data_IF_921080968631
#
_entry.id   IF_921080968631
#
_cell.length_a   1.000
_cell.length_b   1.000
_cell.length_c   1.000
_cell.angle_alpha   90.00
_cell.angle_beta   90.00
_cell.angle_gamma   90.00
#
_symmetry.space_group_name_H-M   'P 1'
#
loop_
_entity.id
_entity.type
_entity.pdbx_description
1 polymer ?
#
# COMPACT_ATOMS: atom_id res chain seq x y z
N UNK A 1 44.81 -39.87 -52.80
CA UNK A 1 45.37 -38.34 -52.87
C UNK A 1 45.24 -37.56 -53.20
N UNK A 2 44.82 -36.30 -52.35
CA UNK A 2 44.32 -35.18 -52.25
C UNK A 2 45.22 -34.49 -53.21
N UNK A 3 45.10 -33.72 -53.91
CA UNK A 3 45.82 -33.01 -55.21
C UNK A 3 46.17 -31.67 -54.22
N UNK A 4 47.93 -31.21 -54.16
CA UNK A 4 48.55 -30.49 -53.50
C UNK A 4 47.59 -29.13 -53.75
N UNK A 5 46.73 -28.95 -54.71
CA UNK A 5 46.66 -27.08 -55.11
C UNK A 5 44.75 -27.48 -54.33
N UNK A 6 44.57 -28.72 -53.97
CA UNK A 6 43.13 -28.78 -52.97
C UNK A 6 43.63 -28.11 -51.30
N UNK A 7 44.96 -28.91 -51.25
CA UNK A 7 45.20 -28.34 -49.70
C UNK A 7 45.59 -27.41 -49.32
N UNK A 8 46.64 -26.48 -50.54
CA UNK A 8 46.89 -25.09 -50.10
C UNK A 8 45.47 -23.90 -50.39
N UNK A 9 44.83 -24.43 -50.71
CA UNK A 9 43.07 -23.59 -51.13
C UNK A 9 42.40 -24.12 -49.68
N UNK A 10 42.43 -25.44 -49.32
CA UNK A 10 41.74 -25.37 -47.57
C UNK A 10 42.99 -24.76 -46.20
N UNK A 11 43.87 -24.72 -46.67
CA UNK A 11 45.04 -24.16 -45.91
C UNK A 11 44.47 -22.69 -46.06
N UNK A 12 44.72 -21.92 -46.85
CA UNK A 12 44.36 -20.33 -46.89
C UNK A 12 43.21 -20.11 -46.78
N UNK A 13 41.91 -20.98 -46.76
CA UNK A 13 40.66 -21.02 -46.45
C UNK A 13 40.63 -20.62 -44.75
N UNK A 14 41.54 -21.57 -44.60
CA UNK A 14 41.39 -22.15 -42.78
C UNK A 14 42.14 -20.63 -41.89
N UNK A 15 43.37 -20.21 -42.48
CA UNK A 15 43.56 -19.04 -42.27
C UNK A 15 42.52 -17.37 -42.24
N UNK A 16 41.94 -17.83 -43.76
CA UNK A 16 41.18 -16.15 -43.41
C UNK A 16 40.07 -16.43 -42.10
N UNK A 17 40.00 -17.61 -42.25
CA UNK A 17 38.89 -17.67 -41.04
C UNK A 17 39.55 -17.65 -39.67
N UNK A 18 40.74 -18.03 -39.58
CA UNK A 18 41.26 -17.71 -38.12
C UNK A 18 41.79 -16.34 -37.83
N UNK A 19 41.73 -15.48 -39.19
CA UNK A 19 42.41 -13.96 -39.02
C UNK A 19 41.05 -13.51 -38.54
N UNK A 20 39.60 -13.75 -38.97
CA UNK A 20 38.63 -13.17 -38.48
C UNK A 20 37.52 -13.70 -37.28
N UNK A 21 38.44 -14.95 -36.46
CA UNK A 21 38.08 -15.69 -35.38
C UNK A 21 38.10 -14.74 -33.80
N UNK A 22 39.47 -14.58 -33.96
CA UNK A 22 39.82 -13.62 -32.56
C UNK A 22 39.01 -12.23 -32.53
N UNK A 23 38.72 -11.11 -33.84
CA UNK A 23 37.58 -10.17 -33.54
C UNK A 23 36.11 -10.41 -33.45
N UNK A 24 35.68 -11.68 -33.81
CA UNK A 24 34.48 -12.56 -33.57
C UNK A 24 34.51 -12.61 -31.85
N UNK A 25 35.71 -13.52 -31.14
CA UNK A 25 35.64 -14.03 -30.12
C UNK A 25 35.23 -12.38 -28.94
N UNK A 26 36.27 -11.57 -29.33
CA UNK A 26 36.42 -10.53 -28.72
C UNK A 26 35.24 -9.87 -28.56
N UNK A 27 34.55 -9.59 -29.79
CA UNK A 27 32.90 -9.07 -29.50
C UNK A 27 32.10 -9.80 -28.98
N UNK A 28 32.05 -11.36 -29.39
CA UNK A 28 31.30 -12.11 -27.86
C UNK A 28 31.18 -11.78 -26.76
N UNK A 29 32.44 -11.43 -26.29
CA UNK A 29 33.00 -11.56 -25.04
C UNK A 29 32.38 -10.16 -24.11
N UNK A 30 32.41 -9.30 -25.16
CA UNK A 30 32.17 -8.09 -25.16
C UNK A 30 30.73 -7.72 -24.89
N UNK A 31 30.29 -8.79 -25.97
CA UNK A 31 28.64 -8.67 -25.48
C UNK A 31 27.82 -9.58 -24.90
N UNK A 32 28.87 -10.53 -24.29
CA UNK A 32 28.45 -11.57 -22.80
C UNK A 32 28.14 -10.54 -21.63
N UNK A 33 29.38 -9.35 -22.02
CA UNK A 33 30.15 -8.90 -20.73
C UNK A 33 28.54 -7.53 -20.67
N UNK A 34 28.43 -6.90 -21.62
CA UNK A 34 27.62 -6.14 -21.35
C UNK A 34 26.51 -6.26 -20.66
N UNK A 35 26.25 -7.81 -21.49
CA UNK A 35 24.99 -8.24 -20.90
C UNK A 35 24.66 -9.62 -19.59
N UNK A 36 25.81 -9.17 -19.04
CA UNK A 36 25.98 -9.49 -17.40
C UNK A 36 26.01 -8.41 -17.29
N UNK A 37 26.52 -7.19 -17.17
CA UNK A 37 26.85 -5.75 -16.51
C UNK A 37 25.41 -5.35 -16.37
N UNK A 38 24.78 -5.79 -18.05
CA UNK A 38 23.13 -4.83 -17.45
C UNK A 38 22.35 -5.79 -16.70
N UNK A 39 22.18 -6.91 -16.19
CA UNK A 39 21.54 -7.49 -15.43
C UNK A 39 21.76 -7.86 -14.11
N UNK A 40 23.30 -7.61 -14.23
CA UNK A 40 23.87 -7.03 -12.71
C UNK A 40 23.22 -5.56 -12.05
N UNK A 41 23.50 -4.43 -12.91
CA UNK A 41 22.88 -3.69 -13.03
C UNK A 41 21.39 -3.39 -12.44
N UNK A 42 20.77 -4.09 -13.42
CA UNK A 42 19.20 -4.45 -12.93
C UNK A 42 18.66 -5.19 -11.71
N UNK A 43 19.83 -6.16 -11.32
CA UNK A 43 19.43 -6.35 -10.00
C UNK A 43 20.04 -5.73 -8.87
N UNK A 44 20.78 -4.62 -8.61
CA UNK A 44 21.22 -3.73 -8.18
C UNK A 44 20.45 -2.36 -8.12
N UNK A 45 19.77 -2.54 -9.06
CA UNK A 45 18.60 -1.15 -8.80
C UNK A 45 17.16 -1.73 -8.42
N UNK A 46 17.47 -2.68 -8.42
CA UNK A 46 16.18 -3.93 -7.96
C UNK A 46 15.71 -3.87 -6.65
N UNK A 47 17.08 -4.49 -5.91
CA UNK A 47 17.57 -4.53 -4.40
C UNK A 47 17.58 -2.68 -3.90
N UNK A 48 18.13 -2.02 -4.83
CA UNK A 48 18.36 -0.50 -4.10
C UNK A 48 16.33 0.12 -4.15
N UNK A 49 15.67 -0.13 -4.84
CA UNK A 49 14.14 0.38 -4.93
C UNK A 49 13.69 -0.75 -3.95
N UNK A 50 13.79 -1.78 -3.78
CA UNK A 50 13.40 -2.79 -2.76
C UNK A 50 13.62 -2.51 -1.48
N UNK A 51 15.11 -2.00 -1.19
CA UNK A 51 15.45 -1.84 0.23
C UNK A 51 15.11 -0.23 0.65
N UNK A 52 14.97 0.67 -0.24
CA UNK A 52 14.35 1.83 -0.31
C UNK A 52 13.13 1.94 0.08
N UNK A 53 12.08 1.43 -0.50
CA UNK A 53 10.30 0.81 -0.11
C UNK A 53 10.30 0.14 1.33
N UNK A 54 11.68 -0.94 1.85
CA UNK A 54 11.54 -0.74 2.91
C UNK A 54 12.13 -0.18 4.19
N UNK A 55 12.84 0.57 3.78
CA UNK A 55 13.63 1.58 4.52
C UNK A 55 12.61 2.74 5.27
N UNK A 56 11.77 3.01 4.32
CA UNK A 56 10.83 3.98 4.44
C UNK A 56 9.53 3.75 4.72
N UNK A 57 9.48 2.34 4.60
CA UNK A 57 7.92 1.66 4.90
C UNK A 57 7.73 0.99 6.49
N UNK A 58 9.01 0.94 7.18
CA UNK A 58 9.07 0.39 7.94
C UNK A 58 8.34 0.90 9.21
N UNK A 59 8.40 2.08 9.54
CA UNK A 59 7.43 3.59 10.41
C UNK A 59 6.07 2.84 10.29
N UNK A 60 5.63 2.27 8.72
CA UNK A 60 3.99 2.20 9.14
C UNK A 60 3.79 0.99 10.41
N UNK A 61 4.54 0.25 10.79
CA UNK A 61 4.53 -0.86 11.29
C UNK A 61 4.40 -0.57 12.68
N UNK A 62 4.39 0.63 13.12
CA UNK A 62 4.56 1.24 14.65
C UNK A 62 3.49 2.57 14.51
N UNK A 63 2.75 2.33 15.61
CA UNK A 63 2.07 3.59 15.64
C UNK A 63 2.34 4.19 17.32
N UNK A 64 2.47 5.49 17.32
CA UNK A 64 2.05 6.48 18.40
C UNK A 64 0.92 6.63 18.97
N UNK A 65 0.41 6.07 19.85
CA UNK A 65 -0.42 6.36 21.12
C UNK A 65 -0.18 7.57 22.37
N UNK A 66 -1.37 7.97 22.83
CA UNK A 66 -1.40 8.99 23.87
C UNK A 66 -2.23 8.70 24.49
N UNK A 67 -2.05 8.82 26.15
CA UNK A 67 -3.24 8.61 27.10
C UNK A 67 -3.65 9.29 27.35
N UNK A 68 -5.23 9.57 27.24
CA UNK A 68 -5.67 10.94 27.79
C UNK A 68 -6.80 10.58 28.97
N UNK A 69 -6.72 11.06 30.13
CA UNK A 69 -8.08 11.29 31.04
C UNK A 69 -8.71 11.84 30.66
N UNK A 70 -10.38 11.32 30.59
CA UNK A 70 -11.08 11.77 29.82
C UNK A 70 -12.38 11.58 31.42
N UNK A 71 -12.81 12.88 31.77
CA UNK A 71 -14.72 13.15 32.27
C UNK A 71 -15.39 12.45 31.84
N UNK A 72 -15.68 11.49 31.91
CA UNK A 72 -17.13 11.07 30.97
C UNK A 72 -18.66 11.66 31.92
N UNK A 73 -18.62 12.84 31.43
CA UNK A 73 -20.06 13.80 31.93
C UNK A 73 -21.14 13.11 31.15
N UNK A 74 -22.21 13.09 31.96
CA UNK A 74 -23.19 12.39 32.21
C UNK A 74 -23.98 12.78 31.55
N UNK A 75 -23.60 14.66 31.63
CA UNK A 75 -24.93 15.11 30.78
C UNK A 75 -24.53 15.67 29.17
N UNK A 76 -23.42 15.39 28.99
CA UNK A 76 -22.83 15.14 27.57
C UNK A 76 -22.86 14.00 27.00
N UNK A 77 -22.85 13.02 27.94
CA UNK A 77 -22.86 11.56 27.14
C UNK A 77 -24.30 10.62 27.12
N UNK A 78 -24.69 11.18 27.92
CA UNK A 78 -26.35 10.58 28.51
C UNK A 78 -27.02 11.39 29.04
N UNK A 79 -27.71 12.44 28.23
CA UNK A 79 -28.39 13.52 28.78
C UNK A 79 -30.02 13.27 29.09
N UNK A 80 -30.58 12.21 28.40
CA UNK A 80 -31.64 11.35 28.80
C UNK A 80 -31.51 10.65 29.88
N UNK A 81 -30.45 10.31 30.52
CA UNK A 81 -29.90 9.12 31.29
C UNK A 81 -30.42 7.46 30.77
N UNK A 82 -30.13 7.69 29.97
CA UNK A 82 -30.42 6.27 28.90
C UNK A 82 -29.09 5.99 28.44
N UNK A 83 -28.48 4.56 28.61
CA UNK A 83 -27.54 4.15 28.49
C UNK A 83 -27.54 3.01 27.65
N UNK A 84 -28.48 2.68 26.95
CA UNK A 84 -28.26 1.75 25.85
C UNK A 84 -27.89 1.68 24.92
N UNK A 85 -26.82 1.08 23.89
CA UNK A 85 -25.99 1.30 23.21
C UNK A 85 -26.54 1.98 21.87
N UNK A 86 -27.47 1.99 21.67
CA UNK A 86 -28.57 2.78 20.27
C UNK A 86 -28.13 4.27 20.51
N UNK A 87 -28.74 4.73 21.44
CA UNK A 87 -29.26 6.39 22.04
C UNK A 87 -27.59 6.18 22.57
N UNK A 88 -26.70 5.80 23.38
CA UNK A 88 -25.11 6.40 23.32
C UNK A 88 -24.52 6.76 22.11
N UNK A 89 -24.96 5.76 21.05
CA UNK A 89 -24.33 6.31 19.98
C UNK A 89 -24.70 7.20 18.92
N UNK A 90 -26.20 7.75 19.19
CA UNK A 90 -26.47 8.75 18.60
C UNK A 90 -26.99 10.13 19.13
N UNK A 91 -27.36 10.02 20.38
CA UNK A 91 -27.27 11.29 21.32
C UNK A 91 -25.94 11.89 21.89
N UNK A 92 -25.02 11.02 22.36
CA UNK A 92 -23.86 10.89 23.47
C UNK A 92 -22.65 12.00 22.89
N UNK A 93 -22.19 13.08 23.13
CA UNK A 93 -21.45 13.91 22.78
C UNK A 93 -19.95 13.66 23.48
N UNK A 94 -19.02 11.91 22.91
CA UNK A 94 -18.09 11.85 23.35
C UNK A 94 -17.15 12.54 22.54
N UNK A 95 -17.28 13.58 21.44
CA UNK A 95 -16.10 14.37 21.10
C UNK A 95 -16.00 15.75 22.73
N UNK A 96 -16.89 16.01 22.96
CA UNK A 96 -17.22 16.99 24.07
C UNK A 96 -16.58 17.09 24.96
N UNK A 97 -16.80 15.63 25.59
CA UNK A 97 -16.41 15.11 26.76
C UNK A 97 -15.06 15.10 26.69
N UNK A 98 -14.19 14.50 25.56
CA UNK A 98 -12.95 14.21 25.03
C UNK A 98 -12.40 15.48 24.64
N UNK A 99 -12.81 16.67 24.74
CA UNK A 99 -12.19 18.06 23.98
C UNK A 99 -11.82 18.87 25.21
N UNK A 100 -13.04 18.70 26.25
CA UNK A 100 -13.40 19.66 27.35
C UNK A 100 -12.04 19.18 28.48
N UNK A 101 -11.89 17.77 28.14
CA UNK A 101 -11.20 16.81 29.23
C UNK A 101 -9.61 17.32 28.94
N UNK A 102 -9.46 17.39 27.63
CA UNK A 102 -8.30 18.14 27.14
C UNK A 102 -7.42 19.00 27.27
N UNK A 103 -8.44 20.28 26.99
CA UNK A 103 -8.45 22.05 27.61
C UNK A 103 -8.44 21.93 28.56
N UNK A 104 -9.28 21.04 29.71
CA UNK A 104 -9.20 21.43 31.27
C UNK A 104 -7.43 20.90 31.34
N UNK A 105 -7.36 19.50 31.16
CA UNK A 105 -5.82 19.09 31.52
C UNK A 105 -5.11 19.78 31.02
N UNK A 106 -4.35 20.78 30.05
CA UNK A 106 -3.35 21.57 29.82
C UNK A 106 -3.77 23.06 30.02
N UNK A 107 -4.85 22.80 30.48
CA UNK A 107 -5.54 24.64 30.57
C UNK A 107 -4.93 25.59 29.93
N UNK A 108 -5.62 25.19 28.53
CA UNK A 108 -5.57 25.55 27.18
C UNK A 108 -6.88 26.76 27.11
N UNK A 109 -6.37 28.09 26.72
CA UNK A 109 -7.75 28.95 26.34
C UNK A 109 -7.58 29.37 25.39
N UNK A 110 -8.32 29.73 24.38
CA UNK A 110 -8.97 30.04 22.72
C UNK A 110 -8.84 29.41 21.86
N UNK A 111 -9.83 29.53 21.28
CA UNK A 111 -10.19 28.75 20.09
C UNK A 111 -9.08 28.10 19.23
N UNK A 112 -8.37 28.95 18.26
CA UNK A 112 -7.17 28.32 18.43
C UNK A 112 -6.12 27.46 19.08
N UNK A 113 -5.77 27.88 19.69
CA UNK A 113 -4.83 26.92 20.71
C UNK A 113 -5.60 25.66 21.49
N UNK A 114 -6.96 25.35 21.22
CA UNK A 114 -7.70 24.25 21.36
C UNK A 114 -7.96 23.33 20.11
N UNK A 115 -7.96 23.94 19.19
CA UNK A 115 -7.99 23.02 17.89
C UNK A 115 -6.83 22.81 17.68
N UNK A 116 -5.47 23.36 18.11
CA UNK A 116 -3.83 22.79 17.62
C UNK A 116 -3.53 21.77 18.79
N UNK A 117 -4.57 22.09 20.14
CA UNK A 117 -4.31 20.50 21.04
C UNK A 117 -4.86 19.41 20.66
N UNK A 118 -6.91 19.83 19.87
CA UNK A 118 -7.33 18.39 19.88
C UNK A 118 -6.68 18.15 18.26
N UNK A 119 -5.86 18.76 17.52
CA UNK A 119 -5.31 17.94 16.29
C UNK A 119 -4.28 17.13 16.26
N UNK A 120 -3.45 17.04 17.79
CA UNK A 120 -2.76 15.91 18.43
C UNK A 120 -2.83 14.62 18.28
N UNK A 121 -4.27 14.38 18.50
CA UNK A 121 -4.96 13.36 18.33
C UNK A 121 -5.52 12.51 17.24
N UNK A 122 -6.11 11.58 16.77
CA UNK A 122 -6.45 11.14 15.71
C UNK A 122 -7.79 11.22 16.11
N UNK A 123 -8.63 11.45 15.26
CA UNK A 123 -10.06 11.32 14.48
C UNK A 123 -10.73 10.26 14.63
N UNK A 124 -10.42 9.17 14.92
CA UNK A 124 -10.88 7.75 15.69
C UNK A 124 -10.90 7.93 17.56
N UNK A 125 -9.74 8.94 17.65
CA UNK A 125 -10.16 9.13 19.39
C UNK A 125 -11.45 9.06 19.98
N UNK A 126 -12.36 9.91 19.63
CA UNK A 126 -14.05 9.59 19.79
C UNK A 126 -14.34 8.79 19.63
N UNK A 127 -14.43 8.10 18.29
CA UNK A 127 -14.55 6.98 18.19
C UNK A 127 -14.47 5.50 19.19
N UNK A 128 -13.22 5.55 19.25
CA UNK A 128 -12.33 4.50 20.38
C UNK A 128 -13.08 4.84 21.98
N UNK A 129 -13.28 6.61 22.61
CA UNK A 129 -14.02 6.40 23.25
C UNK A 129 -15.57 6.28 23.62
N UNK A 130 -16.25 6.27 22.75
CA UNK A 130 -17.32 5.76 22.46
C UNK A 130 -17.23 4.06 22.59
N UNK A 131 -17.12 3.27 21.73
CA UNK A 131 -16.56 2.08 21.61
C UNK A 131 -16.60 1.56 23.14
N UNK A 132 -15.40 2.40 24.33
CA UNK A 132 -15.09 2.07 25.39
C UNK A 132 -16.20 1.69 26.19
N UNK A 133 -17.12 3.06 25.99
CA UNK A 133 -17.95 3.45 26.82
C UNK A 133 -19.42 2.68 27.09
N UNK A 134 -19.90 2.43 25.74
CA UNK A 134 -20.90 1.72 24.89
C UNK A 134 -20.54 -0.09 25.81
N UNK A 135 -19.73 -0.38 25.96
CA UNK A 135 -18.71 -1.54 26.68
C UNK A 135 -19.27 -1.27 27.48
N UNK A 136 -18.71 -0.18 28.17
CA UNK A 136 -18.70 -0.50 29.67
C UNK A 136 -19.39 1.08 30.41
N UNK A 137 -21.08 0.77 30.27
CA UNK A 137 -21.39 1.99 30.80
C UNK A 137 -21.92 2.70 32.13
N UNK A 138 -21.54 1.65 33.05
CA UNK A 138 -20.94 2.25 34.33
C UNK A 138 -20.12 3.20 34.58
N UNK A 139 -18.91 3.64 33.59
CA UNK A 139 -17.95 4.30 33.81
C UNK A 139 -18.62 5.80 33.27
N UNK A 140 -19.47 6.07 33.13
CA UNK A 140 -19.99 7.27 32.82
C UNK A 140 -20.29 8.03 34.39
N UNK A 141 -20.06 9.32 34.68
CA UNK A 141 -19.80 10.04 35.69
C UNK A 141 -18.28 10.18 36.50
N UNK A 142 -17.25 9.35 35.37
CA UNK A 142 -15.87 9.01 36.01
C UNK A 142 -14.97 9.93 35.19
N UNK A 143 -13.87 9.94 35.78
CA UNK A 143 -12.33 10.10 34.73
C UNK A 143 -12.40 8.60 34.70
N UNK A 144 -11.88 8.30 33.27
CA UNK A 144 -10.94 7.35 32.78
C UNK A 144 -9.92 7.89 31.90
N UNK A 145 -9.38 6.59 32.11
CA UNK A 145 -7.84 6.61 31.02
C UNK A 145 -7.96 6.29 30.32
N UNK A 146 -7.81 6.22 28.71
CA UNK A 146 -7.78 5.44 27.55
C UNK A 146 -6.72 5.95 26.65
N UNK A 147 -5.91 4.82 26.05
CA UNK A 147 -5.00 4.74 24.94
C UNK A 147 -6.00 5.55 23.88
N UNK A 148 -5.39 6.76 23.26
CA UNK A 148 -6.05 6.73 21.90
C UNK A 148 -4.75 6.89 20.62
N UNK A 149 -5.05 6.89 19.81
CA UNK A 149 -3.98 6.72 18.63
C UNK A 149 -3.45 8.89 18.60
N UNK A 150 -2.21 9.01 18.70
CA UNK A 150 -1.77 10.40 18.11
C UNK A 150 -2.30 10.82 16.58
N UNK A 151 -1.79 11.73 16.23
CA UNK A 151 -2.11 11.88 14.72
C UNK A 151 -0.96 12.27 13.88
N UNK A 152 -1.20 11.81 12.36
CA UNK A 152 -0.34 11.27 11.71
C UNK A 152 0.75 12.66 11.67
N UNK A 153 0.62 13.52 12.42
CA UNK A 153 1.30 14.64 12.16
C UNK A 153 2.52 14.45 13.49
N UNK A 154 2.08 14.10 14.90
CA UNK A 154 2.72 13.73 16.06
C UNK A 154 3.17 12.20 15.98
N UNK A 155 2.33 11.90 15.27
CA UNK A 155 3.09 10.38 15.02
C UNK A 155 4.88 10.58 14.53
N UNK A 156 4.16 10.98 13.29
CA UNK A 156 5.77 11.46 12.65
C UNK A 156 6.78 12.31 13.43
N UNK A 157 6.40 12.87 14.38
CA UNK A 157 7.03 13.53 15.03
C UNK A 157 8.29 12.99 16.30
N UNK A 158 6.95 11.63 16.61
CA UNK A 158 7.45 10.88 17.37
C UNK A 158 9.03 9.90 17.29
N UNK A 159 8.64 9.53 15.32
CA UNK A 159 8.98 8.74 14.68
C UNK A 159 10.31 9.55 13.97
N UNK A 160 10.59 10.72 14.26
CA UNK A 160 12.05 11.54 13.81
C UNK A 160 11.75 11.87 12.83
N UNK A 161 10.53 11.64 12.05
CA UNK A 161 9.96 12.11 10.64
C UNK A 161 10.21 13.98 10.55
N UNK A 162 9.70 14.16 11.84
CA UNK A 162 9.58 15.90 11.63
C UNK A 162 10.90 16.41 12.70
N UNK A 163 11.63 17.37 11.84
CA UNK A 163 12.70 17.60 12.63
C UNK A 163 12.24 18.97 13.64
N UNK A 164 12.92 18.75 14.94
CA UNK A 164 12.49 19.75 16.14
C UNK A 164 13.45 20.75 15.74
N UNK A 165 14.50 20.73 15.71
CA UNK A 165 15.46 22.00 15.35
C UNK A 165 15.04 23.27 13.96
N UNK A 166 14.16 22.23 13.48
CA UNK A 166 13.88 23.81 11.96
C UNK A 166 12.89 24.85 12.43
N UNK A 167 13.21 26.05 12.24
CA UNK A 167 12.22 27.09 12.82
C UNK A 167 10.59 26.43 12.23
N UNK A 168 9.60 26.86 13.30
CA UNK A 168 7.99 26.51 13.13
C UNK A 168 7.73 26.38 11.66
N UNK A 169 8.06 28.00 11.41
CA UNK A 169 7.46 27.74 10.01
C UNK A 169 7.76 26.45 8.61
N UNK A 170 8.82 26.27 9.16
CA UNK A 170 9.57 25.35 8.61
C UNK A 170 9.29 23.32 8.66
N UNK A 171 8.02 23.40 9.25
CA UNK A 171 7.16 22.66 9.65
C UNK A 171 5.92 22.43 10.49
N UNK A 172 4.80 20.81 10.26
CA UNK A 172 3.58 21.21 10.71
C UNK A 172 3.26 21.14 12.10
N UNK A 173 3.39 20.41 12.97
CA UNK A 173 3.62 20.89 14.49
C UNK A 173 4.04 22.31 15.02
N UNK A 174 3.41 22.71 15.42
CA UNK A 174 3.91 24.09 16.19
C UNK A 174 4.75 24.09 17.41
N UNK A 175 5.38 24.97 17.74
CA UNK A 175 6.03 24.93 19.37
C UNK A 175 5.22 25.31 20.30
N UNK A 176 4.18 25.33 20.11
CA UNK A 176 2.85 25.44 21.70
C UNK A 176 2.80 24.03 21.12
N UNK A 177 2.70 22.84 20.45
CA UNK A 177 2.35 21.72 19.97
C UNK A 177 3.63 20.82 21.04
N UNK A 178 4.90 21.30 20.62
CA UNK A 178 5.71 20.27 21.18
C UNK A 178 5.72 20.51 22.35
N UNK A 179 5.94 21.82 23.26
CA UNK A 179 5.91 21.95 24.71
C UNK A 179 4.71 20.96 24.96
N UNK A 180 3.36 20.73 24.39
CA UNK A 180 2.34 19.81 25.06
C UNK A 180 3.26 18.49 24.93
N UNK A 181 3.57 18.17 23.51
CA UNK A 181 4.12 17.07 23.45
C UNK A 181 5.23 16.61 24.25
N UNK A 182 6.14 17.35 24.96
CA UNK A 182 6.99 17.39 25.75
C UNK A 182 6.82 16.61 26.82
N UNK A 183 5.67 17.60 27.45
CA UNK A 183 4.73 17.55 28.80
C UNK A 183 4.38 15.81 28.92
N UNK A 184 3.24 15.82 27.37
CA UNK A 184 2.77 14.46 27.53
C UNK A 184 3.98 13.51 27.65
N UNK A 185 5.22 13.24 26.98
CA UNK A 185 6.51 12.71 27.33
C UNK A 185 7.08 12.25 28.46
N UNK A 186 7.10 13.37 29.19
CA UNK A 186 7.63 13.76 30.46
C UNK A 186 6.77 12.85 31.55
N UNK A 187 5.49 13.18 31.50
CA UNK A 187 4.14 12.54 32.49
C UNK A 187 4.20 10.58 31.99
N UNK A 188 5.18 10.29 30.39
CA UNK A 188 4.76 9.09 30.51
C UNK A 188 3.31 8.79 30.11
N UNK A 189 3.07 9.56 28.95
CA UNK A 189 1.38 9.32 28.40
C UNK A 189 1.52 8.74 27.35
N UNK A 190 2.86 9.19 26.12
CA UNK A 190 3.29 8.68 25.22
C UNK A 190 4.05 7.28 25.10
N UNK A 191 3.59 6.28 23.99
CA UNK A 191 4.24 4.90 23.98
C UNK A 191 3.85 4.62 22.51
N UNK A 192 4.94 3.81 21.87
CA UNK A 192 4.74 3.95 20.41
C UNK A 192 4.48 2.58 20.64
N UNK A 193 3.77 1.63 19.84
CA UNK A 193 3.26 0.74 20.15
C UNK A 193 3.28 -0.59 18.15
N UNK A 194 3.29 -1.71 18.17
CA UNK A 194 3.24 -2.19 17.54
C UNK A 194 1.89 -2.14 16.63
N UNK A 195 1.84 -1.62 15.18
CA UNK A 195 0.04 -1.38 14.71
C UNK A 195 -0.27 -2.67 13.98
N UNK A 196 -0.70 -3.41 14.68
CA UNK A 196 -1.93 -4.52 14.35
C UNK A 196 -2.63 -3.75 13.35
N UNK A 197 -3.59 -3.53 13.85
CA UNK A 197 -4.07 -2.18 12.73
C UNK A 197 -3.58 -2.28 11.05
N UNK A 198 -2.62 -1.75 10.88
CA UNK A 198 -2.23 -1.08 9.69
C UNK A 198 -2.48 -3.03 9.09
N UNK A 199 -2.39 -4.28 9.43
CA UNK A 199 -3.13 -4.90 8.35
C UNK A 199 -4.70 -5.27 8.54
N UNK A 200 -5.52 -5.04 9.42
CA UNK A 200 -6.86 -5.38 9.81
C UNK A 200 -7.57 -4.17 9.10
N UNK A 201 -7.34 -2.95 8.87
CA UNK A 201 -7.99 -1.52 8.35
C UNK A 201 -8.07 -1.52 7.38
N UNK A 202 -8.91 -0.84 6.37
CA UNK A 202 -8.95 -0.59 5.17
C UNK A 202 -8.05 0.83 4.78
N UNK A 203 -8.17 1.62 3.48
CA UNK A 203 -7.96 2.86 3.41
C UNK A 203 -8.30 4.08 3.63
N UNK A 204 -7.98 4.75 4.40
CA UNK A 204 -8.33 6.30 5.04
C UNK A 204 -7.71 7.28 4.45
N UNK A 205 -8.47 8.47 4.60
CA UNK A 205 -7.91 9.61 4.78
C UNK A 205 -7.13 10.16 5.40
N UNK A 206 -7.13 9.65 6.88
CA UNK A 206 -6.30 9.90 7.83
C UNK A 206 -5.20 8.87 7.70
N UNK A 207 -3.57 9.30 7.67
CA UNK A 207 -2.70 8.40 7.51
C UNK A 207 -2.58 7.12 8.91
N UNK A 208 -3.43 8.03 9.97
CA UNK A 208 -2.79 7.27 11.34
C UNK A 208 -3.44 5.80 11.26
N UNK A 209 -4.67 6.00 10.74
CA UNK A 209 -5.85 4.73 10.50
C UNK A 209 -5.49 3.93 9.11
N UNK A 210 -4.95 4.25 8.46
CA UNK A 210 -5.09 4.15 6.99
C UNK A 210 -4.44 2.35 7.32
N UNK A 211 -4.99 1.28 6.79
CA UNK A 211 -4.16 0.03 6.67
C UNK A 211 -4.37 -0.48 5.13
N UNK A 212 -3.42 -1.56 5.17
CA UNK A 212 -3.54 -2.48 3.56
C UNK A 212 -4.48 -3.81 2.91
N UNK A 213 -5.18 -3.54 4.30
CA UNK A 213 -6.06 -4.99 4.43
C UNK A 213 -6.92 -5.30 3.05
N UNK A 214 -7.73 -3.98 2.60
CA UNK A 214 -8.32 -3.72 1.47
C UNK A 214 -7.81 -3.98 0.08
N UNK A 215 -6.40 -3.34 0.46
CA UNK A 215 -5.53 -3.60 -0.85
C UNK A 215 -5.26 -5.16 -1.04
N UNK A 216 -4.83 -5.68 -0.41
CA UNK A 216 -4.52 -7.30 0.14
C UNK A 216 -5.83 -8.39 -0.61
N UNK A 217 -6.68 -8.03 0.05
CA UNK A 217 -8.43 -8.66 -0.47
C UNK A 217 -8.27 -8.27 -1.89
N UNK A 218 -8.72 -6.81 -2.46
CA UNK A 218 -8.75 -6.49 -3.54
C UNK A 218 -7.73 -7.04 -4.58
N UNK A 219 -6.77 -7.36 -4.22
CA UNK A 219 -5.76 -8.31 -5.23
C UNK A 219 -5.87 -9.93 -5.57
N UNK A 220 -6.05 -9.89 -4.26
CA UNK A 220 -6.42 -11.74 -3.99
C UNK A 220 -7.28 -11.88 -4.62
N UNK A 221 -8.38 -11.15 -4.86
CA UNK A 221 -9.40 -11.42 -5.31
C UNK A 221 -9.75 -11.38 -6.70
N UNK A 222 -9.11 -9.98 -7.35
CA UNK A 222 -8.72 -9.82 -8.49
C UNK A 222 -7.80 -10.93 -9.08
N UNK A 223 -6.95 -11.19 -8.69
CA UNK A 223 -6.29 -12.86 -9.15
C UNK A 223 -6.78 -14.09 -9.11
N UNK A 224 -7.34 -13.94 -8.11
CA UNK A 224 -8.29 -15.32 -7.99
C UNK A 224 -9.54 -15.32 -9.05
N UNK A 225 -10.29 -14.49 -9.59
CA UNK A 225 -11.17 -13.97 -10.71
C UNK A 225 -9.97 -14.22 -11.99
N UNK A 226 -9.03 -13.91 -12.35
CA UNK A 226 -8.36 -14.05 -13.49
C UNK A 226 -7.58 -15.24 -13.19
N UNK A 227 -7.27 -16.11 -12.53
CA UNK A 227 -7.26 -17.31 -12.49
C UNK A 227 -7.97 -18.52 -12.52
N UNK A 228 -9.33 -18.36 -12.42
CA UNK A 228 -10.64 -19.26 -12.34
C UNK A 228 -11.35 -18.79 -13.83
N UNK A 229 -11.00 -17.73 -14.43
CA UNK A 229 -11.44 -17.61 -16.14
C UNK A 229 -9.88 -18.06 -16.85
N UNK A 230 -8.60 -17.45 -16.46
CA UNK A 230 -7.80 -17.77 -17.63
C UNK A 230 -7.57 -19.26 -17.83
N UNK A 231 -7.32 -19.91 -16.41
CA UNK A 231 -6.21 -21.11 -16.40
C UNK A 231 -7.41 -21.86 -17.21
N UNK A 232 -8.50 -22.10 -17.00
CA UNK A 232 -9.33 -23.52 -17.39
C UNK A 232 -9.51 -22.86 -19.05
N UNK A 233 -9.39 -22.19 -19.73
CA UNK A 233 -9.31 -21.41 -20.97
C UNK A 233 -8.43 -21.76 -21.72
N UNK A 234 -7.16 -21.33 -20.98
CA UNK A 234 -5.68 -21.21 -21.18
C UNK A 234 -5.49 -22.41 -21.77
N UNK A 235 -5.73 -23.88 -20.67
CA UNK A 235 -5.32 -24.79 -20.46
C UNK A 235 -6.06 -25.87 -22.03
N UNK A 236 -7.35 -25.57 -22.07
CA UNK A 236 -8.43 -25.54 -22.23
C UNK A 236 -8.10 -25.77 -24.16
N UNK A 237 -7.49 -24.37 -24.18
CA UNK A 237 -6.90 -24.19 -25.61
C UNK A 237 -5.87 -24.37 -25.58
N UNK A 238 -4.62 -24.63 -25.14
CA UNK A 238 -3.66 -25.01 -25.16
C UNK A 238 -3.51 -26.48 -25.46
N UNK A 239 -4.12 -27.21 -24.80
CA UNK A 239 -4.77 -29.01 -25.00
C UNK A 239 -5.41 -29.06 -26.55
N UNK A 240 -6.14 -28.40 -26.79
CA UNK A 240 -7.34 -28.53 -28.02
C UNK A 240 -5.98 -28.12 -29.18
N UNK A 241 -5.63 -27.55 -29.21
CA UNK A 241 -4.79 -27.07 -30.44
C UNK A 241 -3.54 -27.30 -30.34
N UNK A 242 -2.85 -28.35 -29.30
CA UNK A 242 -1.55 -28.73 -29.70
C UNK A 242 -1.41 -30.37 -29.97
N UNK A 243 -2.89 -30.99 -28.87
CA UNK A 243 -2.77 -32.13 -29.42
C UNK A 243 -4.21 -33.17 -30.60
N UNK A 244 -5.56 -32.01 -30.23
CA UNK A 244 -6.90 -32.06 -31.09
C UNK A 244 -6.88 -31.57 -32.28
N UNK A 245 -6.39 -30.38 -32.85
CA UNK A 245 -6.75 -29.34 -33.54
C UNK A 245 -5.93 -30.28 -34.96
N UNK A 246 -7.15 -30.29 -35.93
CA UNK A 246 -6.24 -31.00 -37.56
C UNK A 246 -5.58 -29.52 -38.02
N UNK A 247 -4.48 -29.58 -38.73
CA UNK A 247 -3.80 -28.57 -39.75
C UNK A 247 -4.57 -27.93 -40.64
N UNK A 248 -5.10 -27.26 -40.59
CA UNK A 248 -6.48 -26.21 -41.12
C UNK A 248 -6.35 -24.60 -41.54
N UNK A 249 -6.88 -24.18 -42.70
CA UNK A 249 -6.92 -22.94 -42.81
C UNK A 249 -7.42 -22.10 -41.26
N UNK A 250 -8.25 -22.92 -40.67
CA UNK A 250 -9.01 -22.50 -39.29
C UNK A 250 -8.20 -22.59 -38.62
N UNK A 251 -7.64 -23.16 -38.05
CA UNK A 251 -6.43 -23.64 -36.94
C UNK A 251 -5.36 -22.48 -37.10
N UNK A 252 -4.53 -22.71 -38.41
CA UNK A 252 -3.97 -21.58 -38.93
C UNK A 252 -4.21 -19.75 -38.99
N UNK A 253 -5.60 -19.92 -38.17
CA UNK A 253 -6.31 -18.27 -38.33
C UNK A 253 -6.37 -18.18 -36.62
N UNK A 254 -7.16 -19.28 -36.14
CA UNK A 254 -6.62 -19.05 -34.70
C UNK A 254 -5.46 -18.86 -34.01
N UNK A 255 -4.30 -20.00 -34.57
CA UNK A 255 -2.83 -19.42 -34.23
C UNK A 255 -2.08 -18.21 -34.27
N UNK A 256 -2.61 -17.63 -35.57
CA UNK A 256 -2.25 -16.01 -35.79
C UNK A 256 -3.10 -14.79 -35.08
N UNK A 257 -4.17 -15.18 -34.72
CA UNK A 257 -5.13 -14.33 -34.06
C UNK A 257 -4.29 -14.36 -32.47
N UNK A 258 -3.73 -15.94 -31.90
CA UNK A 258 -3.48 -15.98 -30.74
C UNK A 258 -2.14 -15.24 -30.52
N UNK A 259 -1.31 -15.19 -31.66
CA UNK A 259 -0.17 -14.15 -31.73
C UNK A 259 -0.03 -13.21 -32.02
N UNK A 260 -0.81 -12.49 -32.67
CA UNK A 260 -0.92 -11.16 -32.34
C UNK A 260 -1.60 -10.63 -31.06
N UNK A 261 -2.49 -11.38 -30.86
CA UNK A 261 -3.07 -11.10 -29.37
C UNK A 261 -2.09 -10.85 -28.35
N UNK A 262 -1.06 -11.40 -28.42
CA UNK A 262 0.14 -11.85 -27.23
C UNK A 262 1.19 -10.79 -27.63
N UNK A 263 1.17 -9.78 -29.02
CA UNK A 263 1.81 -8.74 -29.39
C UNK A 263 1.51 -7.53 -28.73
N UNK A 264 -0.08 -7.12 -28.06
CA UNK A 264 -0.59 -5.91 -28.28
C UNK A 264 -0.25 -5.59 -27.20
N UNK A 265 -0.03 -4.30 -26.70
CA UNK A 265 0.38 -3.89 -25.40
C UNK A 265 -0.63 -3.86 -24.79
N UNK A 266 -0.34 -4.11 -23.37
CA UNK A 266 -1.07 -4.47 -21.96
C UNK A 266 -2.25 -3.31 -21.87
N UNK A 267 -2.18 -2.18 -22.07
CA UNK A 267 -2.87 -1.02 -21.99
C UNK A 267 -4.16 -1.00 -22.83
N UNK A 268 -3.81 -1.61 -23.81
CA UNK A 268 -4.85 -1.39 -24.93
C UNK A 268 -5.96 -2.22 -24.17
N UNK A 269 -5.60 -3.52 -24.07
CA UNK A 269 -6.49 -4.42 -22.77
C UNK A 269 -7.31 -3.84 -22.14
N UNK A 270 -6.36 -3.25 -21.62
CA UNK A 270 -6.82 -2.39 -20.03
C UNK A 270 -7.84 -1.21 -20.66
N UNK A 271 -7.98 -0.24 -21.64
CA UNK A 271 -8.86 0.17 -21.49
C UNK A 271 -10.10 -0.40 -22.47
N UNK A 272 -9.40 -1.22 -23.62
CA UNK A 272 -10.61 -2.22 -23.79
C UNK A 272 -11.72 -3.02 -23.02
N UNK A 273 -11.64 -3.49 -21.80
CA UNK A 273 -11.48 -4.01 -20.80
C UNK A 273 -12.52 -3.16 -20.16
N UNK A 274 -12.29 -1.88 -19.69
CA UNK A 274 -12.63 -0.45 -19.20
C UNK A 274 -14.48 -0.55 -20.55
N UNK A 275 -13.76 -0.58 -21.09
CA UNK A 275 -14.65 0.12 -22.59
C UNK A 275 -16.17 -1.47 -22.52
N UNK A 276 -15.67 -2.33 -22.65
CA UNK A 276 -16.44 -3.82 -22.51
C UNK A 276 -17.23 -3.67 -21.43
N UNK A 277 -16.50 -3.57 -20.20
CA UNK A 277 -17.48 -3.82 -18.91
C UNK A 277 -17.91 -2.89 -17.93
N UNK A 278 -17.40 -2.01 -18.07
CA UNK A 278 -18.17 -0.89 -17.22
C UNK A 278 -18.90 0.25 -18.38
N UNK A 279 -18.39 0.15 -19.44
CA UNK A 279 -19.56 1.16 -20.19
C UNK A 279 -20.32 0.54 -21.12
N UNK A 280 -20.35 -1.16 -21.07
CA UNK A 280 -21.36 -1.59 -22.07
C UNK A 280 -22.27 -2.49 -21.42
N UNK A 281 -21.47 -3.14 -20.69
CA UNK A 281 -21.96 -4.17 -19.45
C UNK A 281 -22.54 -3.05 -17.91
N UNK A 282 -21.96 -2.22 -17.46
CA UNK A 282 -22.76 -1.16 -16.66
C UNK A 282 -22.07 -2.21 -15.37
N UNK A 283 -21.03 -2.54 -15.47
CA UNK A 283 -20.13 -3.45 -14.30
C UNK A 283 -19.97 -2.58 -13.60
N UNK A 284 -20.32 -2.73 -11.82
CA UNK A 284 -19.64 -1.87 -11.07
C UNK A 284 -18.34 -1.18 -10.85
N UNK A 285 -18.00 0.26 -10.69
CA UNK A 285 -16.57 0.22 -11.12
C UNK A 285 -16.00 -0.15 -9.35
N UNK A 286 -14.23 -0.27 -9.58
CA UNK A 286 -13.56 -0.58 -8.73
C UNK A 286 -14.00 -2.17 -8.22
N UNK A 287 -14.61 -2.70 -8.70
CA UNK A 287 -14.90 -4.40 -8.20
C UNK A 287 -13.79 -5.32 -8.74
N UNK A 288 -12.93 -5.83 -7.51
CA UNK A 288 -11.99 -6.91 -8.03
C UNK A 288 -12.27 -8.24 -9.14
N UNK A 289 -13.89 -8.09 -9.78
CA UNK A 289 -14.52 -8.57 -10.26
C UNK A 289 -14.19 -8.20 -12.15
N UNK A 290 -14.43 -7.16 -12.12
CA UNK A 290 -14.17 -6.39 -13.47
C UNK A 290 -12.87 -6.24 -13.56
N UNK A 291 -11.79 -5.88 -12.76
CA UNK A 291 -9.93 -6.14 -12.79
C UNK A 291 -9.84 -7.65 -13.62
N UNK A 292 -10.56 -8.53 -12.43
CA UNK A 292 -10.39 -9.97 -12.88
C UNK A 292 -10.46 -10.46 -14.09
N UNK A 293 -11.62 -10.32 -14.73
CA UNK A 293 -12.10 -10.36 -16.12
C UNK A 293 -11.53 -9.86 -17.17
N UNK A 294 -10.92 -8.01 -16.96
CA UNK A 294 -9.96 -7.34 -17.87
C UNK A 294 -8.70 -8.40 -18.23
N UNK A 295 -8.20 -9.16 -16.98
CA UNK A 295 -6.48 -9.76 -16.77
C UNK A 295 -6.55 -10.97 -17.30
N UNK A 296 -7.88 -11.79 -17.09
CA UNK A 296 -7.96 -12.78 -18.01
C UNK A 296 -8.22 -12.80 -19.44
#
# INVERSE_FOLDING_TARGET
MTDPADSVLIEGQKEKVRQGLSRRLRAERRFRAYGVVAIVLAILMLLFLAGTIAANGYSAFYQTWIKVDVFLDAELIAPDGKTDPQTLREDGDFRGALIESLVASYRVRGREKENRLVAMFSTDAERTLQRHVIANPQLIGRTVSIWVKASSDIDQLTKGAIRRDLPESGRKVKDVQLAWYDRMEQDGRIETRFNTGFFSTGDSREPEQAGIWGAIVGSFLTMLVTLILAFPVGLAAAVYLEEFAPKNRLTDLIEVNINNLAAVPSIVFGLLGLAVFLNFFELPRSAPLVGGMVLA
#
